data_IF_584359125079
#
_entry.id   IF_584359125079
#
_cell.length_a   1.000
_cell.length_b   1.000
_cell.length_c   1.000
_cell.angle_alpha   90.00
_cell.angle_beta   90.00
_cell.angle_gamma   90.00
#
_symmetry.space_group_name_H-M   'P 1'
#
loop_
_entity.id
_entity.type
_entity.pdbx_description
1 polymer ?
#
# COMPACT_ATOMS: atom_id res chain seq x y z
N UNK A 1 -21.75 30.08 12.74
CA UNK A 1 -21.08 28.65 14.11
C UNK A 1 -20.56 27.27 13.06
N UNK A 2 -19.55 27.08 14.12
CA UNK A 2 -19.03 25.68 13.16
C UNK A 2 -20.37 24.79 13.49
N UNK A 3 -20.18 23.67 12.20
CA UNK A 3 -21.30 22.63 12.39
C UNK A 3 -20.56 21.38 12.37
N UNK A 4 -21.04 20.00 12.68
CA UNK A 4 -20.43 18.65 12.14
C UNK A 4 -20.43 18.61 10.71
N UNK A 5 -21.30 18.96 10.63
CA UNK A 5 -21.17 18.74 8.55
C UNK A 5 -20.16 19.96 7.86
N UNK A 6 -19.57 20.78 8.54
CA UNK A 6 -18.55 21.87 8.30
C UNK A 6 -17.41 20.57 8.26
N UNK A 7 -17.07 20.05 9.62
CA UNK A 7 -16.27 19.21 9.79
C UNK A 7 -16.19 17.90 9.24
N UNK A 8 -17.27 17.30 8.42
CA UNK A 8 -17.11 16.46 7.92
C UNK A 8 -16.26 16.43 6.46
N UNK A 9 -17.12 17.90 5.96
CA UNK A 9 -16.41 18.21 4.90
C UNK A 9 -15.04 18.71 4.60
N UNK A 10 -14.66 19.57 5.82
CA UNK A 10 -13.48 19.92 5.93
C UNK A 10 -11.98 18.75 6.20
N UNK A 11 -12.37 17.59 6.76
CA UNK A 11 -11.07 16.37 7.00
C UNK A 11 -12.02 15.76 5.69
N UNK A 12 -12.83 15.26 5.15
CA UNK A 12 -13.27 14.31 3.86
C UNK A 12 -13.34 13.51 4.53
N UNK A 13 -13.88 12.77 5.60
CA UNK A 13 -13.80 11.26 6.53
C UNK A 13 -14.48 10.78 5.37
N UNK A 14 -15.79 11.17 4.75
CA UNK A 14 -16.84 10.23 4.24
C UNK A 14 -16.03 10.11 2.56
N UNK A 15 -14.51 10.59 1.76
CA UNK A 15 -13.90 10.58 0.42
C UNK A 15 -12.87 9.30 1.23
N UNK A 16 -12.35 9.56 1.97
CA UNK A 16 -11.21 8.55 2.30
C UNK A 16 -11.76 7.52 3.42
N UNK A 17 -12.60 7.31 3.96
CA UNK A 17 -12.84 6.37 5.25
C UNK A 17 -13.26 5.31 4.64
N UNK A 18 -13.96 5.26 3.56
CA UNK A 18 -14.08 3.47 2.92
C UNK A 18 -15.38 3.16 3.62
N UNK A 19 -16.64 4.18 3.55
CA UNK A 19 -17.64 3.15 5.00
C UNK A 19 -16.95 2.49 5.88
N UNK A 20 -15.35 2.67 6.12
CA UNK A 20 -15.60 2.32 7.77
C UNK A 20 -14.69 2.74 8.99
N UNK A 21 -14.94 4.16 8.27
CA UNK A 21 -15.03 5.41 9.25
C UNK A 21 -16.09 6.74 8.89
N UNK A 22 -16.43 7.44 10.51
CA UNK A 22 -17.40 8.47 9.81
C UNK A 22 -17.37 9.44 11.11
N UNK A 23 -18.27 10.34 10.99
CA UNK A 23 -18.83 10.30 12.55
C UNK A 23 -20.18 10.74 12.74
N UNK A 24 -20.29 10.63 14.06
CA UNK A 24 -21.61 10.29 14.64
C UNK A 24 -22.50 11.81 14.97
N UNK A 25 -23.96 12.12 15.46
CA UNK A 25 -24.52 13.20 15.93
C UNK A 25 -24.00 13.61 16.96
N UNK A 26 -22.79 13.01 17.94
CA UNK A 26 -21.89 14.19 19.20
C UNK A 26 -20.81 14.46 18.39
N UNK A 27 -19.84 14.38 17.55
CA UNK A 27 -18.74 15.01 16.66
C UNK A 27 -17.92 13.90 16.78
N UNK A 28 -17.99 12.69 17.32
CA UNK A 28 -16.85 10.96 17.42
C UNK A 28 -16.92 11.05 16.32
N UNK A 29 -15.31 10.10 16.20
CA UNK A 29 -15.21 9.32 15.47
C UNK A 29 -15.93 8.43 15.54
N UNK A 30 -16.85 7.33 14.30
CA UNK A 30 -16.94 5.91 14.86
C UNK A 30 -16.39 4.99 13.66
N UNK A 31 -16.07 4.08 13.72
CA UNK A 31 -15.79 2.93 12.93
C UNK A 31 -16.74 1.85 12.64
N UNK A 32 -16.83 1.59 11.62
CA UNK A 32 -18.04 0.41 11.26
C UNK A 32 -17.16 -0.81 11.13
N UNK A 33 -16.56 -1.75 11.08
CA UNK A 33 -15.63 -2.68 11.21
C UNK A 33 -16.28 -3.69 9.71
N UNK A 34 -17.67 -3.75 9.62
CA UNK A 34 -17.89 -4.37 8.68
C UNK A 34 -18.93 -3.22 7.51
N UNK A 35 -18.80 -2.49 7.68
CA UNK A 35 -19.61 -1.38 6.79
C UNK A 35 -21.10 -1.31 6.81
N UNK A 36 -21.52 -2.30 8.12
CA UNK A 36 -23.35 -2.39 8.54
C UNK A 36 -23.25 -1.10 9.49
N UNK A 37 -24.69 -0.16 9.24
CA UNK A 37 -24.46 0.90 10.04
C UNK A 37 -25.58 0.30 11.76
N UNK A 38 -25.37 -0.92 11.68
CA UNK A 38 -25.72 -1.57 12.73
C UNK A 38 -24.44 -2.30 13.35
N UNK A 39 -23.64 -1.89 13.33
CA UNK A 39 -22.12 -2.16 13.80
C UNK A 39 -21.35 -1.11 13.87
N UNK A 40 -21.64 -0.66 15.19
CA UNK A 40 -20.99 1.32 14.73
C UNK A 40 -20.18 1.47 16.36
N UNK A 41 -18.92 1.40 16.45
CA UNK A 41 -18.24 1.15 17.71
C UNK A 41 -17.57 3.41 17.36
N UNK A 42 -18.31 3.72 18.44
CA UNK A 42 -17.67 4.88 19.30
C UNK A 42 -16.13 5.12 19.74
N UNK A 43 -15.03 5.33 18.80
CA UNK A 43 -13.83 5.58 19.57
C UNK A 43 -13.50 6.30 20.80
N UNK A 44 -14.28 7.60 20.66
CA UNK A 44 -14.16 8.07 22.16
C UNK A 44 -14.67 7.32 23.24
N UNK A 45 -15.72 6.62 22.93
CA UNK A 45 -16.32 5.98 24.17
C UNK A 45 -15.31 5.14 24.50
N UNK A 46 -14.81 4.11 23.52
CA UNK A 46 -13.87 3.16 24.23
C UNK A 46 -12.66 3.66 24.73
N UNK A 47 -12.21 4.67 24.09
CA UNK A 47 -10.65 4.73 24.45
C UNK A 47 -11.06 5.55 25.97
N UNK A 48 -12.02 6.52 26.18
CA UNK A 48 -12.71 6.45 27.78
C UNK A 48 -12.91 5.70 28.46
N UNK A 49 -13.13 4.41 28.09
CA UNK A 49 -13.46 3.58 28.29
C UNK A 49 -11.57 2.65 29.04
N UNK A 50 -11.12 2.90 28.48
CA UNK A 50 -9.74 1.99 28.13
C UNK A 50 -8.80 2.73 29.21
N UNK A 51 -8.84 4.21 29.11
CA UNK A 51 -8.23 5.22 30.01
C UNK A 51 -8.78 4.91 31.39
N UNK A 52 -10.12 4.99 32.08
CA UNK A 52 -10.61 4.66 33.09
C UNK A 52 -10.23 3.03 33.76
N UNK A 53 -9.54 2.33 33.16
CA UNK A 53 -9.01 1.00 32.70
C UNK A 53 -7.45 1.24 33.36
N UNK A 54 -7.00 2.55 33.56
CA UNK A 54 -5.52 2.32 33.46
C UNK A 54 -4.73 2.18 32.05
N UNK A 55 -5.42 2.00 30.79
CA UNK A 55 -4.57 1.71 29.69
C UNK A 55 -4.39 3.46 29.14
N UNK A 56 -2.74 3.78 28.94
CA UNK A 56 -2.35 4.37 28.78
C UNK A 56 -2.34 4.87 27.34
N UNK A 57 -2.12 6.03 26.73
CA UNK A 57 -1.63 6.30 25.27
C UNK A 57 -0.45 6.05 25.23
N UNK A 58 0.45 5.73 23.68
CA UNK A 58 -0.44 5.88 22.47
C UNK A 58 -1.18 4.23 22.77
N UNK A 59 -2.37 4.28 21.75
CA UNK A 59 -3.20 3.03 21.77
C UNK A 59 -3.66 3.22 20.42
N UNK A 60 -2.75 1.70 20.46
CA UNK A 60 -3.10 1.19 18.44
C UNK A 60 -4.55 0.13 18.66
N UNK A 61 -5.76 0.74 17.83
CA UNK A 61 -6.69 -0.38 17.99
C UNK A 61 -6.41 -0.83 16.47
N UNK A 62 -6.81 -2.15 16.33
CA UNK A 62 -6.74 -2.74 14.89
C UNK A 62 -8.56 -3.73 14.76
N UNK A 63 -9.20 -3.90 13.84
CA UNK A 63 -9.86 -4.29 13.21
C UNK A 63 -9.80 -5.39 12.48
N UNK A 64 -10.16 -6.44 12.82
CA UNK A 64 -10.01 -7.88 12.22
C UNK A 64 -11.18 -7.76 11.19
N UNK A 65 -11.97 -7.71 11.35
CA UNK A 65 -13.18 -7.53 10.50
C UNK A 65 -12.91 -6.49 8.84
N UNK A 66 -12.44 -5.49 8.77
CA UNK A 66 -11.95 -4.94 8.04
C UNK A 66 -11.06 -5.49 7.27
N UNK A 67 -10.20 -6.38 7.61
CA UNK A 67 -9.14 -7.51 6.75
C UNK A 67 -10.47 -8.39 6.27
N UNK A 68 -11.11 -8.67 7.02
CA UNK A 68 -12.15 -10.13 5.99
C UNK A 68 -13.01 -9.02 5.41
N UNK A 69 -13.60 -7.71 5.44
CA UNK A 69 -14.35 -6.85 4.27
C UNK A 69 -13.04 -6.74 3.04
N UNK A 70 -12.12 -5.94 3.49
CA UNK A 70 -11.13 -5.73 2.06
C UNK A 70 -10.70 -7.33 1.36
N UNK A 71 -11.16 -8.49 1.89
CA UNK A 71 -10.16 -9.01 0.97
C UNK A 71 -11.87 -10.42 0.03
N UNK A 72 -12.70 -9.70 0.89
CA UNK A 72 -14.34 -9.91 0.10
C UNK A 72 -14.30 -8.94 -0.56
N UNK A 73 -13.98 -7.70 -0.82
CA UNK A 73 -14.02 -6.60 -1.59
C UNK A 73 -13.17 -6.97 -2.92
N UNK A 74 -12.56 -7.23 -2.91
CA UNK A 74 -11.04 -7.65 -3.79
C UNK A 74 -11.34 -8.73 -4.60
N UNK A 75 -12.00 -10.09 -4.12
CA UNK A 75 -12.37 -11.19 -4.59
C UNK A 75 -13.29 -11.08 -5.27
N UNK A 76 -14.32 -10.06 -4.76
CA UNK A 76 -15.77 -10.21 -5.33
C UNK A 76 -15.81 -8.90 -6.67
N UNK A 77 -14.49 -7.91 -6.56
CA UNK A 77 -14.55 -7.20 -7.84
C UNK A 77 -13.52 -7.91 -9.27
N UNK A 78 -13.13 -8.66 -8.79
CA UNK A 78 -12.20 -10.11 -9.51
C UNK A 78 -13.19 -10.93 -10.06
N UNK A 79 -14.22 -11.50 -9.43
CA UNK A 79 -15.07 -12.13 -9.78
C UNK A 79 -16.22 -11.45 -10.28
N UNK A 80 -16.56 -10.03 -9.91
CA UNK A 80 -17.55 -9.68 -11.21
C UNK A 80 -17.00 -9.67 -12.55
N UNK A 81 -16.05 -8.95 -12.39
CA UNK A 81 -14.63 -8.62 -13.92
C UNK A 81 -14.76 -9.90 -14.22
N UNK A 82 -14.31 -11.35 -13.80
CA UNK A 82 -14.59 -12.01 -14.71
C UNK A 82 -15.51 -12.56 -15.03
N UNK A 83 -17.16 -12.72 -14.65
CA UNK A 83 -18.17 -12.74 -14.97
C UNK A 83 -18.06 -12.19 -16.13
N UNK A 84 -18.47 -10.66 -16.13
CA UNK A 84 -18.77 -9.69 -17.10
C UNK A 84 -18.01 -10.04 -18.39
N UNK A 85 -16.61 -10.38 -18.15
CA UNK A 85 -15.65 -10.50 -19.31
C UNK A 85 -16.04 -12.07 -19.92
N UNK A 86 -16.43 -12.68 -19.35
CA UNK A 86 -16.23 -14.05 -19.38
C UNK A 86 -15.33 -14.92 -20.06
N UNK A 87 -14.56 -14.26 -18.59
CA UNK A 87 -13.08 -14.74 -18.80
C UNK A 87 -12.56 -15.97 -18.30
N UNK A 88 -12.32 -17.35 -18.94
CA UNK A 88 -12.18 -18.73 -18.52
C UNK A 88 -11.25 -18.86 -17.50
N UNK A 89 -11.17 -18.35 -16.50
CA UNK A 89 -10.45 -18.94 -15.08
C UNK A 89 -10.69 -18.08 -14.22
N UNK A 90 -9.83 -18.17 -12.88
CA UNK A 90 -10.72 -17.59 -11.71
C UNK A 90 -9.09 -16.80 -11.37
N UNK A 91 -9.67 -15.93 -10.25
CA UNK A 91 -8.81 -14.81 -9.48
C UNK A 91 -8.09 -15.24 -7.84
N UNK A 92 -7.23 -15.51 -7.90
CA UNK A 92 -6.99 -15.68 -6.73
C UNK A 92 -5.81 -15.01 -5.25
N UNK A 93 -6.42 -14.25 -4.34
CA UNK A 93 -5.22 -13.35 -4.22
C UNK A 93 -4.54 -13.43 -2.93
N UNK A 94 -3.33 -12.98 -2.90
CA UNK A 94 -2.06 -13.53 -2.16
C UNK A 94 -1.73 -12.41 -1.63
N UNK A 95 -1.34 -12.39 0.05
CA UNK A 95 -0.94 -11.42 0.87
C UNK A 95 0.18 -11.25 0.59
N UNK A 96 1.10 -10.13 0.82
CA UNK A 96 2.83 -10.07 1.16
C UNK A 96 2.70 -9.80 2.54
N UNK A 97 3.68 -10.57 2.88
CA UNK A 97 3.96 -10.47 4.69
C UNK A 97 4.70 -9.13 4.79
N UNK A 98 5.33 -9.45 3.82
CA UNK A 98 6.09 -7.78 3.78
C UNK A 98 5.43 -6.53 4.15
N UNK A 99 3.78 -6.22 4.04
CA UNK A 99 3.49 -5.29 4.71
C UNK A 99 2.83 -5.08 5.89
N UNK A 100 2.86 -6.61 6.24
CA UNK A 100 1.88 -6.41 7.77
C UNK A 100 2.37 -7.67 8.38
N UNK A 101 3.40 -8.25 9.40
CA UNK A 101 4.25 -9.57 9.49
C UNK A 101 3.43 -9.62 10.93
N UNK A 102 2.33 -9.14 11.48
CA UNK A 102 1.97 -9.50 12.94
C UNK A 102 1.38 -10.50 12.75
N UNK A 103 1.66 -11.48 13.95
CA UNK A 103 0.79 -12.56 14.01
C UNK A 103 -1.11 -12.61 13.97
N UNK A 104 -1.57 -11.94 14.91
CA UNK A 104 -2.59 -11.38 14.73
C UNK A 104 -3.59 -10.80 13.02
N UNK A 105 -2.36 -10.04 12.80
CA UNK A 105 -3.33 -9.93 11.53
C UNK A 105 -2.86 -11.00 10.20
N UNK A 106 -1.81 -11.96 9.85
CA UNK A 106 -1.68 -13.22 9.35
C UNK A 106 -2.67 -13.83 9.41
N UNK A 107 -3.18 -13.90 10.60
CA UNK A 107 -4.24 -15.38 11.72
C UNK A 107 -5.66 -14.74 10.34
N UNK A 108 -5.36 -13.74 11.04
CA UNK A 108 -7.01 -13.17 10.42
C UNK A 108 -7.02 -13.19 8.88
N UNK A 109 -6.31 -12.84 8.17
CA UNK A 109 -6.04 -13.13 6.63
C UNK A 109 -5.85 -14.60 6.50
N UNK A 110 -5.49 -15.41 6.62
CA UNK A 110 -5.49 -17.02 6.41
C UNK A 110 -7.06 -17.39 6.65
N UNK A 111 -7.39 -17.04 8.05
CA UNK A 111 -8.68 -17.63 8.30
C UNK A 111 -9.73 -17.00 7.50
N UNK A 112 -9.71 -15.31 7.23
CA UNK A 112 -10.79 -14.82 6.55
C UNK A 112 -10.77 -15.09 4.90
N UNK A 113 -9.13 -15.42 4.20
CA UNK A 113 -9.08 -15.96 2.87
C UNK A 113 -9.19 -17.09 2.88
N UNK A 114 -9.76 -18.23 3.58
CA UNK A 114 -10.12 -19.76 3.35
C UNK A 114 -10.81 -19.55 2.57
N UNK A 115 -11.89 -19.48 2.56
CA UNK A 115 -13.20 -19.37 1.09
C UNK A 115 -12.60 -19.08 0.05
N UNK A 116 -11.25 -18.26 -0.89
CA UNK A 116 -11.14 -17.93 -1.73
C UNK A 116 -9.21 -18.59 -2.22
N UNK A 117 -8.98 -19.41 -1.61
CA UNK A 117 -8.09 -19.91 -1.28
C UNK A 117 -6.94 -18.64 -1.04
N UNK A 118 -6.87 -18.06 -0.40
CA UNK A 118 -5.97 -16.90 -0.41
C UNK A 118 -4.49 -17.42 0.26
N UNK A 119 -3.57 -17.31 -0.86
CA UNK A 119 -2.30 -17.22 -0.43
C UNK A 119 -1.23 -16.42 0.39
N UNK A 120 0.23 -16.63 0.87
CA UNK A 120 0.82 -15.76 0.94
C UNK A 120 2.24 -15.54 0.30
N UNK A 121 2.56 -14.39 0.75
CA UNK A 121 3.61 -13.88 -0.37
C UNK A 121 4.97 -13.67 1.10
N UNK A 122 5.87 -14.14 0.55
CA UNK A 122 7.41 -13.67 1.75
C UNK A 122 8.61 -13.62 0.84
N UNK A 123 8.74 -12.84 0.99
CA UNK A 123 10.46 -11.90 0.38
C UNK A 123 11.45 -12.21 0.86
N UNK A 124 11.59 -12.90 2.44
CA UNK A 124 13.29 -13.42 2.89
C UNK A 124 12.82 -14.97 3.75
N UNK A 125 13.73 -15.52 4.08
CA UNK A 125 14.00 -16.68 4.43
C UNK A 125 13.31 -16.31 6.01
N UNK A 126 13.11 -15.35 6.76
CA UNK A 126 12.49 -15.20 8.09
C UNK A 126 10.74 -15.07 7.69
N UNK A 127 10.58 -14.63 6.71
CA UNK A 127 9.30 -14.46 6.46
C UNK A 127 8.30 -16.12 5.92
N UNK A 128 9.50 -16.97 5.15
CA UNK A 128 9.24 -18.12 5.37
C UNK A 128 8.78 -18.85 6.07
N UNK A 129 9.83 -19.23 6.93
CA UNK A 129 9.89 -19.65 7.95
C UNK A 129 8.71 -18.56 9.10
N UNK A 130 8.48 -18.16 9.08
CA UNK A 130 6.97 -17.35 9.43
C UNK A 130 5.45 -18.35 9.20
N UNK A 131 5.90 -17.39 8.01
CA UNK A 131 4.23 -18.48 7.04
C UNK A 131 4.08 -19.63 6.96
N UNK A 132 5.27 -20.25 7.53
CA UNK A 132 5.11 -22.17 7.52
C UNK A 132 4.31 -22.77 8.89
N UNK A 133 4.25 -21.59 9.48
CA UNK A 133 3.77 -21.47 11.20
C UNK A 133 2.16 -21.34 11.34
N UNK A 134 1.25 -20.96 9.61
CA UNK A 134 0.33 -20.65 9.32
C UNK A 134 -0.61 -22.30 8.98
N UNK A 135 -1.89 -22.23 8.98
CA UNK A 135 -2.56 -23.37 8.62
C UNK A 135 -3.63 -22.90 7.11
N UNK A 136 -2.54 -22.39 5.92
CA UNK A 136 -2.93 -22.42 4.81
C UNK A 136 -4.32 -23.55 4.40
N UNK A 137 -5.28 -22.97 3.55
CA UNK A 137 -5.99 -24.09 2.48
C UNK A 137 -5.07 -24.62 1.63
N UNK A 138 -5.55 -25.83 1.37
CA UNK A 138 -4.72 -26.35 0.17
C UNK A 138 -4.64 -26.55 -1.05
N UNK A 139 -5.04 -25.50 -1.48
CA UNK A 139 -5.01 -24.39 -2.87
C UNK A 139 -4.63 -23.29 -2.56
N UNK A 140 -4.18 -22.74 -1.26
CA UNK A 140 -3.11 -21.37 -1.39
C UNK A 140 -1.63 -21.63 -1.90
N UNK A 141 -1.82 -20.82 -2.17
CA UNK A 141 -0.04 -20.52 -2.60
C UNK A 141 1.01 -19.87 -2.04
N UNK A 142 1.96 -20.40 -1.17
CA UNK A 142 2.67 -20.30 -0.78
C UNK A 142 3.92 -19.29 -1.58
N UNK A 143 3.68 -18.01 -2.27
CA UNK A 143 5.20 -17.47 -3.01
C UNK A 143 6.21 -17.20 -2.37
N UNK A 144 7.27 -17.63 -2.66
CA UNK A 144 8.55 -17.16 -2.27
C UNK A 144 9.32 -16.17 -3.12
N UNK A 145 9.76 -14.97 -2.84
CA UNK A 145 10.11 -14.04 -4.06
C UNK A 145 11.78 -13.38 -3.46
N UNK A 146 12.22 -12.66 -3.46
CA UNK A 146 13.32 -11.88 -3.01
C UNK A 146 15.28 -12.30 -3.54
N UNK A 147 15.55 -12.27 -2.71
CA UNK A 147 17.07 -12.70 -3.04
C UNK A 147 17.07 -14.04 -2.29
N UNK A 148 17.06 -14.90 -3.08
CA UNK A 148 17.27 -16.62 -1.98
C UNK A 148 19.16 -17.09 -2.44
N UNK A 149 19.14 -17.25 -1.39
CA UNK A 149 20.78 -17.97 -0.91
C UNK A 149 20.36 -19.31 -0.73
N UNK A 150 21.26 -20.25 -1.13
CA UNK A 150 21.45 -21.52 -0.32
C UNK A 150 20.31 -21.82 0.29
N UNK A 151 20.47 -21.66 1.71
CA UNK A 151 19.90 -22.02 2.88
C UNK A 151 18.21 -21.56 2.37
N UNK A 152 18.13 -20.64 1.96
CA UNK A 152 16.59 -19.87 1.56
C UNK A 152 15.65 -20.88 0.81
N UNK A 153 17.07 -21.57 -0.36
CA UNK A 153 16.48 -22.06 -1.45
C UNK A 153 16.02 -24.02 -0.58
N UNK A 154 16.79 -24.01 0.08
CA UNK A 154 16.73 -25.25 0.94
C UNK A 154 15.66 -25.58 1.90
N UNK A 155 15.30 -24.35 2.48
CA UNK A 155 14.22 -24.16 3.32
C UNK A 155 13.17 -24.09 2.79
N UNK A 156 12.90 -23.41 1.23
CA UNK A 156 11.18 -23.17 0.60
C UNK A 156 11.24 -24.88 -0.17
N UNK A 157 11.94 -25.64 -0.46
CA UNK A 157 12.27 -26.67 -0.79
C UNK A 157 11.91 -27.57 -0.30
N UNK A 158 12.59 -27.95 1.04
CA UNK A 158 11.82 -28.53 2.28
C UNK A 158 10.60 -28.71 2.80
N UNK A 159 9.79 -27.60 2.40
CA UNK A 159 8.66 -26.79 3.04
C UNK A 159 7.76 -27.58 2.14
N UNK A 160 8.20 -27.91 0.57
CA UNK A 160 7.27 -28.61 -0.01
C UNK A 160 7.03 -29.76 0.55
N UNK A 161 7.28 -30.74 1.12
CA UNK A 161 7.04 -32.09 1.69
C UNK A 161 6.24 -31.75 2.88
N UNK A 162 5.94 -30.44 3.10
CA UNK A 162 4.96 -30.21 4.81
C UNK A 162 4.07 -29.09 4.45
N UNK A 163 4.01 -28.52 3.26
CA UNK A 163 2.74 -27.61 2.88
C UNK A 163 2.48 -27.36 1.40
N UNK A 164 1.38 -26.82 1.14
CA UNK A 164 0.87 -27.08 -0.27
C UNK A 164 1.59 -25.91 -1.11
N UNK A 165 1.93 -26.23 -2.22
CA UNK A 165 2.32 -24.92 -3.34
C UNK A 165 3.47 -24.38 -3.68
N UNK A 166 4.17 -24.60 -2.36
CA UNK A 166 4.97 -23.73 -2.74
C UNK A 166 5.79 -23.45 -4.10
N UNK A 167 5.59 -21.97 -4.10
CA UNK A 167 5.94 -21.43 -5.20
C UNK A 167 7.45 -20.34 -5.24
N UNK A 168 8.40 -20.83 -6.38
CA UNK A 168 9.96 -20.07 -6.10
C UNK A 168 9.73 -19.37 -7.31
N UNK A 169 9.88 -17.90 -6.89
CA UNK A 169 10.18 -17.26 -8.59
C UNK A 169 11.18 -16.80 -8.42
N UNK A 170 12.14 -17.03 -9.47
CA UNK A 170 13.47 -16.63 -10.02
C UNK A 170 13.01 -15.28 -10.32
N UNK A 171 13.84 -14.55 -9.44
CA UNK A 171 14.12 -12.92 -9.28
C UNK A 171 15.27 -12.77 -10.03
N UNK A 172 16.59 -13.49 -10.10
CA UNK A 172 18.19 -13.21 -10.14
C UNK A 172 18.01 -14.64 -11.36
N UNK A 173 18.58 -14.27 -12.74
CA UNK A 173 19.00 -15.23 -13.53
C UNK A 173 19.97 -16.13 -13.05
N UNK A 174 21.35 -15.51 -12.16
CA UNK A 174 21.85 -16.91 -11.80
C UNK A 174 21.35 -17.77 -10.20
N UNK A 175 20.07 -17.86 -10.20
CA UNK A 175 19.34 -18.07 -9.47
C UNK A 175 18.89 -19.69 -9.96
N UNK A 176 18.43 -19.79 -11.45
CA UNK A 176 17.84 -20.81 -12.29
C UNK A 176 18.97 -22.20 -11.72
N UNK A 177 19.79 -22.04 -12.06
CA UNK A 177 20.48 -23.70 -12.21
C UNK A 177 20.96 -23.63 -10.39
N UNK A 178 20.84 -23.04 -9.24
CA UNK A 178 21.12 -23.60 -8.41
C UNK A 178 19.83 -23.87 -7.65
N UNK A 179 18.87 -23.37 -7.97
CA UNK A 179 17.41 -23.74 -7.48
C UNK A 179 17.12 -25.21 -8.16
N UNK A 180 17.57 -25.67 -9.30
CA UNK A 180 17.72 -26.86 -10.46
C UNK A 180 18.53 -28.00 -9.55
N UNK A 181 19.61 -27.72 -9.26
CA UNK A 181 20.52 -28.68 -8.59
C UNK A 181 20.10 -28.58 -7.47
N UNK A 182 19.85 -27.92 -6.30
CA UNK A 182 19.32 -28.59 -4.60
C UNK A 182 18.26 -29.37 -5.28
N UNK A 183 16.65 -28.18 -5.86
CA UNK A 183 15.37 -29.51 -6.19
C UNK A 183 16.46 -31.02 -6.23
N UNK A 184 16.97 -30.99 -7.33
CA UNK A 184 18.24 -32.32 -7.67
C UNK A 184 17.95 -33.24 -6.65
N UNK A 185 18.94 -32.52 -5.80
CA UNK A 185 19.48 -33.16 -4.96
C UNK A 185 18.55 -33.32 -3.63
N UNK A 186 17.91 -32.81 -3.42
CA UNK A 186 16.34 -33.20 -2.71
C UNK A 186 15.73 -34.29 -3.19
N UNK A 187 15.66 -34.41 -4.39
CA UNK A 187 14.49 -34.92 -5.40
C UNK A 187 13.51 -34.25 -5.27
N UNK A 188 13.06 -33.18 -4.97
CA UNK A 188 11.80 -32.36 -5.37
C UNK A 188 11.76 -31.54 -5.99
N UNK A 189 10.02 -31.64 -7.24
CA UNK A 189 9.72 -30.43 -7.90
C UNK A 189 8.71 -29.58 -7.68
N UNK A 190 9.63 -28.52 -7.22
CA UNK A 190 8.85 -27.01 -6.92
C UNK A 190 8.01 -26.71 -8.02
N UNK A 191 7.13 -25.65 -7.91
CA UNK A 191 6.67 -25.02 -8.56
C UNK A 191 7.19 -23.72 -9.39
N UNK A 192 7.75 -23.32 -10.00
CA UNK A 192 8.75 -22.71 -10.56
C UNK A 192 7.92 -21.39 -10.82
N UNK A 193 7.95 -20.16 -10.76
CA UNK A 193 7.87 -19.13 -11.88
C UNK A 193 9.02 -17.90 -11.90
N UNK A 194 8.98 -17.31 -12.88
CA UNK A 194 9.85 -16.73 -13.33
C UNK A 194 9.21 -14.87 -13.15
N UNK A 195 9.67 -14.09 -12.43
CA UNK A 195 10.00 -12.68 -12.80
C UNK A 195 10.10 -11.80 -14.12
N UNK A 196 9.25 -11.16 -14.71
CA UNK A 196 9.49 -10.48 -15.73
C UNK A 196 9.99 -9.04 -15.44
N UNK A 197 11.01 -8.54 -15.88
CA UNK A 197 11.24 -7.14 -16.09
C UNK A 197 10.43 -6.62 -17.40
N UNK A 198 9.81 -5.47 -16.61
CA UNK A 198 8.60 -4.54 -17.95
C UNK A 198 9.23 -3.76 -18.40
N UNK A 199 9.05 -2.67 -19.59
CA UNK A 199 9.61 -1.34 -19.65
C UNK A 199 8.51 -0.25 -19.07
N UNK A 200 7.31 -1.05 -19.32
CA UNK A 200 6.39 -0.11 -18.48
C UNK A 200 6.17 -0.06 -16.88
N UNK A 201 7.63 1.31 -16.24
CA UNK A 201 6.96 1.76 -15.01
C UNK A 201 5.96 2.08 -14.00
N UNK A 202 6.23 1.82 -12.81
CA UNK A 202 5.38 2.62 -11.83
C UNK A 202 4.96 4.12 -11.57
N UNK A 203 4.47 4.40 -10.64
CA UNK A 203 4.25 6.10 -10.54
C UNK A 203 4.76 6.45 -9.05
N UNK A 204 4.78 7.39 -8.76
CA UNK A 204 5.41 8.44 -7.34
C UNK A 204 6.53 7.88 -6.59
N UNK A 205 6.39 7.73 -5.56
CA UNK A 205 8.13 7.92 -5.07
C UNK A 205 8.51 6.50 -4.52
N UNK A 206 7.73 5.67 -5.00
CA UNK A 206 8.30 4.12 -5.37
C UNK A 206 8.46 3.45 -6.67
N UNK A 207 8.45 4.30 -7.79
CA UNK A 207 9.03 3.95 -9.05
C UNK A 207 9.81 3.33 -9.29
N UNK A 208 10.69 3.60 -8.36
CA UNK A 208 12.14 2.64 -8.51
C UNK A 208 12.07 1.34 -8.17
N UNK A 209 11.06 0.96 -7.79
CA UNK A 209 11.00 -0.34 -7.09
C UNK A 209 10.17 -1.40 -7.76
N UNK A 210 9.94 -1.12 -9.11
CA UNK A 210 9.19 -2.01 -10.05
C UNK A 210 9.71 -1.19 -11.44
N UNK A 211 9.53 -2.04 -12.73
CA UNK A 211 9.85 -2.04 -13.99
C UNK A 211 11.42 -2.27 -14.32
N UNK A 212 12.07 -1.86 -15.23
CA UNK A 212 13.19 -2.00 -16.10
C UNK A 212 14.63 -1.18 -15.12
N UNK A 213 14.45 -0.15 -14.30
CA UNK A 213 15.33 0.05 -13.30
C UNK A 213 15.18 -1.00 -11.75
N UNK A 214 14.27 -2.00 -12.08
CA UNK A 214 13.97 -2.64 -10.69
C UNK A 214 15.45 -3.49 -10.76
N UNK A 215 16.24 -4.04 -9.35
CA UNK A 215 16.81 -4.62 -9.18
C UNK A 215 16.89 -6.21 -9.41
N UNK A 216 15.35 -6.42 -9.48
CA UNK A 216 15.16 -8.05 -9.72
C UNK A 216 14.31 -7.96 -10.80
N UNK A 217 14.23 -9.06 -11.29
CA UNK A 217 13.69 -9.17 -12.91
C UNK A 217 14.23 -9.65 -13.73
N UNK A 218 14.08 -10.55 -15.05
CA UNK A 218 14.76 -11.52 -16.02
C UNK A 218 14.66 -10.29 -17.11
N UNK A 219 15.46 -9.81 -17.44
CA UNK A 219 15.02 -9.64 -19.17
C UNK A 219 14.63 -10.48 -20.31
N UNK A 220 14.16 -10.64 -21.54
CA UNK A 220 13.52 -11.42 -22.58
C UNK A 220 14.45 -12.17 -22.66
N UNK A 221 15.78 -11.55 -22.80
CA UNK A 221 16.90 -12.73 -23.31
C UNK A 221 17.34 -13.65 -21.80
N UNK A 222 17.18 -13.04 -20.59
CA UNK A 222 17.53 -13.89 -19.77
C UNK A 222 16.43 -14.93 -19.95
N UNK A 223 14.55 -14.73 -19.93
CA UNK A 223 14.23 -15.47 -19.32
C UNK A 223 13.92 -16.19 -20.48
N UNK A 224 14.67 -16.42 -21.90
CA UNK A 224 14.52 -17.28 -22.93
C UNK A 224 15.77 -18.61 -22.65
N UNK A 225 16.82 -18.06 -21.87
CA UNK A 225 17.82 -18.95 -21.48
C UNK A 225 17.31 -19.22 -20.07
N UNK A 226 16.65 -18.89 -19.15
CA UNK A 226 16.08 -19.39 -18.11
C UNK A 226 15.42 -21.01 -18.42
N UNK A 227 14.79 -20.56 -19.11
CA UNK A 227 13.20 -21.75 -19.89
C UNK A 227 14.21 -22.83 -20.45
N UNK A 228 15.50 -22.48 -21.50
CA UNK A 228 16.53 -23.15 -21.88
C UNK A 228 16.97 -24.05 -20.48
N UNK A 229 17.17 -23.93 -19.73
CA UNK A 229 18.26 -24.47 -18.73
C UNK A 229 17.14 -25.40 -18.09
N UNK A 230 15.95 -24.72 -17.45
CA UNK A 230 15.29 -25.36 -16.93
C UNK A 230 14.67 -26.80 -17.68
N UNK A 231 14.67 -26.57 -19.14
CA UNK A 231 14.13 -28.00 -20.06
C UNK A 231 15.40 -28.64 -20.01
N UNK A 232 16.72 -28.41 -19.73
CA UNK A 232 17.67 -29.30 -19.93
C UNK A 232 17.98 -30.09 -18.61
N UNK A 233 17.03 -29.81 -17.81
CA UNK A 233 17.09 -30.18 -16.52
C UNK A 233 15.57 -31.35 -16.16
N UNK A 234 15.18 -31.12 -17.35
CA UNK A 234 13.56 -31.98 -17.62
C UNK A 234 12.59 -31.17 -16.40
N UNK A 235 12.79 -30.43 -16.26
CA UNK A 235 11.49 -29.13 -15.43
C UNK A 235 10.99 -28.33 -15.85
N UNK A 236 10.66 -28.56 -17.45
CA UNK A 236 9.80 -27.55 -17.79
C UNK A 236 8.55 -27.12 -17.21
N UNK A 237 7.76 -28.31 -16.88
CA UNK A 237 6.40 -28.53 -16.66
C UNK A 237 6.35 -27.68 -15.10
N UNK A 238 7.54 -27.70 -14.70
CA UNK A 238 7.61 -27.07 -13.12
C UNK A 238 7.53 -25.17 -13.59
N UNK A 239 7.75 -24.80 -14.82
CA UNK A 239 7.42 -23.43 -14.63
C UNK A 239 6.15 -23.10 -14.99
N UNK A 240 5.37 -22.97 -14.15
CA UNK A 240 3.69 -22.37 -13.67
C UNK A 240 3.54 -21.03 -13.92
N UNK A 241 4.52 -20.00 -13.31
CA UNK A 241 3.76 -18.69 -12.97
C UNK A 241 4.93 -17.59 -13.86
N UNK A 242 3.98 -16.60 -14.23
CA UNK A 242 4.45 -15.42 -14.91
C UNK A 242 4.71 -14.45 -14.05
N UNK A 243 5.28 -13.77 -13.07
CA UNK A 243 5.15 -12.69 -11.94
C UNK A 243 5.94 -11.64 -12.83
N UNK A 244 4.77 -10.59 -12.37
CA UNK A 244 5.61 -9.16 -13.00
C UNK A 244 5.11 -8.00 -11.57
N UNK A 245 6.13 -6.85 -11.27
CA UNK A 245 5.77 -6.06 -10.09
C UNK A 245 6.34 -4.60 -10.55
N UNK A 246 5.33 -3.58 -10.76
CA UNK A 246 5.59 -2.30 -10.81
C UNK A 246 5.59 -1.09 -9.82
N UNK A 247 5.61 -2.14 -8.75
CA UNK A 247 5.91 -0.74 -7.63
C UNK A 247 4.50 -0.72 -6.17
N UNK A 248 4.41 0.00 -5.50
CA UNK A 248 3.33 0.14 -4.23
C UNK A 248 2.67 1.30 -4.92
N UNK A 249 1.60 1.25 -4.42
CA UNK A 249 0.50 2.84 -4.57
C UNK A 249 0.86 3.60 -6.28
N UNK A 250 0.62 2.42 -6.82
CA UNK A 250 0.25 2.89 -8.13
C UNK A 250 -1.07 3.51 -8.41
N UNK A 251 -0.51 4.88 -8.90
CA UNK A 251 -2.18 5.54 -8.69
C UNK A 251 -2.68 6.38 -9.59
N UNK A 252 -1.90 5.74 -10.66
CA UNK A 252 -2.98 6.06 -12.49
C UNK A 252 -2.97 4.73 -13.03
N UNK A 253 -4.28 4.07 -13.10
CA UNK A 253 -4.71 2.90 -13.85
C UNK A 253 -4.32 2.69 -14.97
N UNK A 254 -3.67 3.80 -15.83
CA UNK A 254 -3.17 3.41 -17.14
C UNK A 254 -1.89 2.80 -17.23
N UNK A 255 -1.65 3.22 -16.11
CA UNK A 255 -0.08 2.48 -16.01
C UNK A 255 0.02 0.86 -15.76
N UNK A 256 -1.22 0.81 -15.12
CA UNK A 256 -1.10 -0.78 -14.41
C UNK A 256 -1.57 -1.29 -15.60
N UNK A 257 -2.86 -1.13 -16.72
CA UNK A 257 -3.23 -1.55 -18.06
C UNK A 257 -1.96 -1.79 -19.09
N UNK A 258 -1.15 -0.85 -18.93
CA UNK A 258 0.15 -0.58 -19.91
C UNK A 258 0.76 -1.91 -19.48
N UNK A 259 1.18 -2.49 -18.10
CA UNK A 259 1.88 -3.80 -17.41
C UNK A 259 1.17 -4.48 -17.80
N UNK A 260 0.22 -4.78 -17.47
CA UNK A 260 -0.54 -5.72 -17.92
C UNK A 260 -0.79 -6.19 -19.43
N UNK A 261 -0.92 -5.52 -19.97
CA UNK A 261 -0.99 -5.94 -21.30
C UNK A 261 0.34 -6.41 -22.28
N UNK A 262 1.92 -5.60 -21.29
CA UNK A 262 3.01 -6.66 -21.92
C UNK A 262 3.27 -7.74 -21.38
N UNK A 263 3.07 -7.93 -20.29
CA UNK A 263 3.69 -8.70 -19.21
C UNK A 263 2.10 -10.50 -20.30
N UNK A 264 0.88 -9.89 -20.31
CA UNK A 264 0.03 -10.72 -21.46
C UNK A 264 0.77 -11.14 -22.23
N UNK A 265 1.71 -10.22 -23.31
CA UNK A 265 2.11 -10.50 -24.24
C UNK A 265 3.23 -11.54 -23.92
N UNK A 266 4.08 -11.57 -23.26
CA UNK A 266 5.18 -12.44 -22.59
C UNK A 266 4.43 -13.52 -22.52
N UNK A 267 3.26 -13.48 -21.66
CA UNK A 267 2.71 -15.37 -21.22
C UNK A 267 1.94 -15.81 -22.39
N UNK A 268 1.49 -15.41 -23.57
CA UNK A 268 1.54 -15.57 -24.61
C UNK A 268 2.19 -16.52 -25.42
N UNK A 269 3.32 -15.40 -25.86
CA UNK A 269 4.65 -15.60 -26.26
C UNK A 269 5.42 -16.96 -25.90
N UNK A 270 5.20 -16.88 -24.18
CA UNK A 270 5.74 -18.57 -23.37
C UNK A 270 4.43 -19.43 -24.01
N UNK A 271 3.65 -19.57 -23.84
CA UNK A 271 2.37 -20.36 -23.91
C UNK A 271 2.46 -20.92 -25.14
N UNK A 272 3.30 -19.70 -25.88
CA UNK A 272 3.47 -20.43 -27.95
C UNK A 272 4.31 -21.46 -27.70
N UNK A 273 5.16 -21.65 -26.82
CA UNK A 273 6.17 -22.23 -26.92
C UNK A 273 5.78 -24.06 -26.19
N UNK A 274 4.11 -24.06 -25.93
CA UNK A 274 3.68 -24.97 -25.24
C UNK A 274 4.72 -25.25 -23.50
N UNK A 275 5.10 -24.38 -23.36
CA UNK A 275 5.04 -24.27 -21.77
C UNK A 275 3.66 -23.66 -20.92
N UNK A 276 3.73 -24.78 -20.05
CA UNK A 276 2.23 -24.38 -19.22
C UNK A 276 2.26 -23.37 -18.44
N UNK A 277 2.35 -22.05 -18.37
CA UNK A 277 2.31 -21.27 -17.44
C UNK A 277 0.43 -21.37 -17.09
N UNK A 278 0.40 -21.52 -15.52
CA UNK A 278 -0.69 -21.64 -15.16
C UNK A 278 -1.01 -20.33 -14.41
N UNK A 279 0.05 -19.59 -13.73
CA UNK A 279 -0.79 -18.64 -12.97
C UNK A 279 0.15 -17.15 -13.65
N UNK A 280 -0.33 -16.15 -13.46
CA UNK A 280 -0.28 -14.86 -13.96
C UNK A 280 -0.44 -13.85 -12.56
N UNK A 281 0.82 -13.60 -12.57
CA UNK A 281 0.85 -13.05 -11.13
C UNK A 281 1.25 -11.48 -11.44
N UNK A 282 0.47 -10.78 -10.87
CA UNK A 282 0.77 -9.47 -11.57
C UNK A 282 1.50 -8.48 -10.31
N UNK A 283 1.74 -9.04 -9.40
CA UNK A 283 2.40 -8.45 -8.24
C UNK A 283 1.17 -7.78 -7.32
N UNK A 284 1.51 -6.57 -6.44
CA UNK A 284 1.67 -5.58 -5.67
C UNK A 284 0.77 -4.16 -6.86
N UNK A 285 0.84 -3.04 -5.83
CA UNK A 285 0.55 -1.82 -6.77
C UNK A 285 -0.77 -1.29 -6.48
N UNK A 286 -1.95 -2.21 -5.95
CA UNK A 286 -3.53 -1.54 -5.95
C UNK A 286 -3.22 -0.61 -5.11
N UNK A 287 -3.83 0.67 -5.30
CA UNK A 287 -3.55 2.26 -4.47
C UNK A 287 -4.67 2.10 -3.50
N UNK A 288 -4.51 3.23 -2.94
CA UNK A 288 -5.31 3.24 -1.49
C UNK A 288 -5.67 5.37 -1.59
N UNK A 289 -6.60 5.49 -1.95
CA UNK A 289 -7.21 6.85 -1.46
C UNK A 289 -6.71 7.28 -0.17
N UNK A 290 -5.73 8.17 0.53
CA UNK A 290 -5.30 8.30 1.67
C UNK A 290 -5.84 9.72 2.20
N UNK A 291 -6.24 10.14 0.99
CA UNK A 291 -6.54 12.12 0.81
C UNK A 291 -7.85 12.14 0.59
N UNK A 292 -8.49 11.30 0.41
CA UNK A 292 -9.79 11.06 -0.57
C UNK A 292 -10.07 11.68 -1.93
N UNK A 293 -8.91 12.32 -2.31
CA UNK A 293 -8.88 13.27 -3.79
C UNK A 293 -9.70 12.17 -5.02
N UNK A 294 -9.22 10.76 -4.80
CA UNK A 294 -9.70 10.58 -5.98
C UNK A 294 -8.80 10.74 -7.19
N UNK A 295 -7.47 11.59 -7.39
CA UNK A 295 -6.61 11.96 -8.09
C UNK A 295 -5.27 10.86 -8.05
N UNK A 296 -4.64 11.25 -9.36
CA UNK A 296 -3.39 10.43 -9.18
C UNK A 296 -2.22 11.31 -8.15
N UNK A 297 -2.46 11.62 -7.03
CA UNK A 297 -1.51 12.24 -6.71
C UNK A 297 -0.63 11.22 -5.41
N UNK A 298 0.37 11.25 -4.75
CA UNK A 298 1.47 10.58 -4.10
C UNK A 298 0.22 9.47 -3.13
N UNK A 299 -0.71 10.36 -2.80
CA UNK A 299 -1.36 9.95 -1.34
C UNK A 299 -2.78 9.48 -2.07
N UNK A 300 -3.10 9.31 -3.22
CA UNK A 300 -4.10 8.79 -3.88
C UNK A 300 -4.59 7.61 -4.99
N UNK A 301 -5.11 7.42 -5.22
CA UNK A 301 -5.05 6.79 -6.61
C UNK A 301 -6.58 6.93 -7.36
N UNK A 302 -6.39 7.22 -8.48
CA UNK A 302 -7.26 7.98 -9.68
C UNK A 302 -8.37 6.67 -9.95
N UNK A 303 -8.71 5.19 -9.38
CA UNK A 303 -9.15 4.76 -9.94
C UNK A 303 -9.55 4.10 -8.76
N UNK A 304 -11.07 2.77 -9.08
CA UNK A 304 -11.36 2.05 -8.18
C UNK A 304 -10.52 0.35 -7.65
N UNK A 305 -11.16 -0.37 -6.81
CA UNK A 305 -10.87 -1.96 -7.08
C UNK A 305 -11.51 -2.11 -8.05
N UNK A 306 -12.71 -2.44 -8.23
CA UNK A 306 -13.79 -3.00 -9.72
C UNK A 306 -13.02 -2.11 -10.81
N UNK A 307 -12.68 -1.21 -10.80
CA UNK A 307 -11.77 -0.62 -12.25
C UNK A 307 -10.58 -1.33 -12.41
N UNK A 308 -9.60 -1.04 -11.39
CA UNK A 308 -8.69 -2.26 -11.62
C UNK A 308 -8.73 -3.23 -11.83
N UNK A 309 -9.97 -4.10 -11.49
CA UNK A 309 -10.40 -5.81 -11.73
C UNK A 309 -10.42 -5.41 -12.80
N UNK A 310 -11.21 -4.69 -13.40
CA UNK A 310 -11.63 -4.85 -14.57
C UNK A 310 -10.87 -5.01 -16.05
N UNK A 311 -9.50 -3.47 -15.53
CA UNK A 311 -8.48 -3.35 -16.56
C UNK A 311 -7.25 -4.98 -16.80
N UNK A 312 -7.44 -5.40 -15.33
CA UNK A 312 -6.23 -6.51 -15.49
C UNK A 312 -7.36 -7.51 -16.47
N UNK A 313 -8.45 -8.19 -15.97
CA UNK A 313 -9.26 -9.28 -16.34
C UNK A 313 -9.09 -8.67 -17.91
N UNK A 314 -9.85 -7.61 -18.27
CA UNK A 314 -9.90 -7.25 -19.87
C UNK A 314 -8.44 -7.26 -20.60
N UNK A 315 -7.70 -6.70 -19.81
CA UNK A 315 -6.29 -6.49 -20.40
C UNK A 315 -5.82 -7.41 -21.04
N UNK A 316 -5.80 -8.65 -19.91
CA UNK A 316 -5.31 -10.11 -19.82
C UNK A 316 -5.85 -11.17 -21.26
N UNK A 317 -7.50 -11.06 -21.26
CA UNK A 317 -8.31 -11.30 -21.96
C UNK A 317 -7.96 -10.94 -23.14
N UNK A 318 -8.12 -9.78 -23.65
CA UNK A 318 -7.75 -9.35 -25.06
C UNK A 318 -6.49 -9.97 -25.54
N UNK A 319 -5.34 -9.68 -24.86
CA UNK A 319 -4.22 -10.70 -25.41
C UNK A 319 -4.51 -11.95 -25.59
N UNK A 320 -5.02 -12.84 -24.60
CA UNK A 320 -4.97 -14.22 -24.62
C UNK A 320 -6.00 -14.69 -25.85
N UNK A 321 -6.87 -14.10 -26.20
CA UNK A 321 -7.93 -13.97 -27.26
C UNK A 321 -7.33 -13.70 -28.41
N UNK A 322 -6.19 -12.68 -28.42
CA UNK A 322 -5.93 -12.39 -29.84
C UNK A 322 -4.78 -13.64 -30.17
N UNK A 323 -3.47 -13.87 -29.23
CA UNK A 323 -3.06 -15.00 -29.74
C UNK A 323 -3.39 -16.70 -29.67
N UNK A 324 -4.50 -16.63 -29.28
CA UNK A 324 -5.55 -18.16 -29.27
C UNK A 324 -4.61 -18.67 -28.03
N UNK A 325 -4.69 -18.51 -26.71
CA UNK A 325 -3.85 -19.05 -25.69
C UNK A 325 -5.09 -19.12 -24.47
N UNK A 326 -5.06 -20.26 -23.65
CA UNK A 326 -5.59 -20.40 -22.75
C UNK A 326 -5.84 -19.18 -21.59
N UNK A 327 -6.52 -18.89 -21.11
CA UNK A 327 -6.62 -17.62 -19.87
C UNK A 327 -5.79 -18.77 -18.65
N UNK A 328 -4.83 -17.77 -17.94
CA UNK A 328 -4.17 -18.30 -16.49
C UNK A 328 -5.02 -17.63 -15.39
N UNK A 329 -4.82 -18.61 -14.09
CA UNK A 329 -5.35 -18.10 -12.95
C UNK A 329 -4.62 -16.51 -12.83
N UNK A 330 -5.20 -16.04 -12.17
CA UNK A 330 -5.29 -14.10 -11.93
C UNK A 330 -4.35 -14.46 -10.26
N UNK A 331 -3.25 -13.95 -10.60
CA UNK A 331 -2.86 -13.53 -8.77
C UNK A 331 -2.24 -12.27 -8.57
N UNK A 332 -2.80 -11.66 -7.80
CA UNK A 332 -2.20 -10.10 -7.03
C UNK A 332 -1.73 -9.99 -5.80
N UNK A 333 -0.76 -9.29 -5.48
CA UNK A 333 -0.51 -9.22 -3.97
C UNK A 333 -0.66 -8.10 -4.06
N UNK A 334 -2.22 -7.66 -3.30
CA UNK A 334 -2.70 -6.15 -2.85
C UNK A 334 -2.67 -6.00 -1.58
N UNK A 335 -1.68 -6.47 -0.67
CA UNK A 335 -1.13 -6.26 0.81
C UNK A 335 -2.06 -4.89 1.16
N UNK A 336 -1.44 -4.29 0.56
CA UNK A 336 -1.64 -2.29 1.34
C UNK A 336 -3.35 -2.15 1.10
N UNK A 337 -3.74 -3.05 -0.08
CA UNK A 337 -5.31 -2.49 -0.05
C UNK A 337 -6.04 -3.40 0.89
N UNK A 338 -5.69 -4.23 1.57
CA UNK A 338 -6.56 -4.96 2.38
C UNK A 338 -5.91 -5.03 3.73
N UNK A 339 -5.18 -4.00 3.97
CA UNK A 339 -4.47 -4.05 5.83
C UNK A 339 -4.34 -2.32 5.84
N UNK A 340 -4.45 -1.48 5.07
CA UNK A 340 -4.33 -0.26 5.33
C UNK A 340 -5.69 0.69 6.30
N UNK A 341 -6.56 -0.04 6.00
CA UNK A 341 -7.74 0.84 7.14
C UNK A 341 -8.09 -0.25 8.13
N UNK A 342 -7.56 -1.55 8.57
CA UNK A 342 -7.74 -2.40 9.42
C UNK A 342 -7.27 -1.25 11.02
N UNK A 343 -6.21 -0.42 11.23
CA UNK A 343 -5.66 0.26 12.37
C UNK A 343 -5.92 1.66 12.78
N UNK A 344 -5.88 1.98 13.66
CA UNK A 344 -6.15 3.49 14.11
C UNK A 344 -4.89 3.53 15.72
N UNK A 345 -4.34 4.57 15.34
CA UNK A 345 -3.61 5.07 16.28
C UNK A 345 -4.48 6.26 16.82
N UNK A 346 -4.33 5.83 18.02
CA UNK A 346 -4.79 6.76 19.13
C UNK A 346 -3.78 7.45 20.05
N UNK A 347 -3.58 8.91 19.70
CA UNK A 347 -2.56 9.55 20.86
C UNK A 347 -3.59 10.56 21.54
N UNK A 348 -3.30 11.11 23.18
CA UNK A 348 -3.17 12.60 23.73
C UNK A 348 -2.80 13.55 23.10
N UNK A 349 -2.91 14.66 23.13
CA UNK A 349 -2.16 15.97 22.97
C UNK A 349 -1.82 16.54 24.54
N UNK A 350 -0.54 16.67 24.44
CA UNK A 350 0.40 16.66 25.90
C UNK A 350 0.35 18.23 26.29
N UNK A 351 0.37 18.88 25.64
CA UNK A 351 0.68 19.94 25.88
C UNK A 351 0.49 20.59 24.35
N UNK A 352 -0.29 22.48 24.46
CA UNK A 352 -0.28 23.41 23.46
C UNK A 352 0.80 24.59 23.55
N UNK A 353 1.51 24.65 22.49
CA UNK A 353 3.01 25.90 22.05
C UNK A 353 2.01 26.77 21.40
N UNK A 354 0.86 27.38 22.05
CA UNK A 354 0.47 28.76 21.29
C UNK A 354 0.55 29.79 22.32
N UNK A 355 1.59 30.93 21.83
CA UNK A 355 1.66 32.09 22.42
C UNK A 355 0.69 32.76 23.03
N UNK A 356 0.28 33.54 24.15
CA UNK A 356 -0.75 34.51 25.16
C UNK A 356 -0.72 35.57 23.41
N UNK A 357 -1.88 35.44 22.65
CA UNK A 357 -1.99 36.26 21.71
C UNK A 357 -3.00 37.47 22.21
N UNK A 358 -3.48 37.58 23.70
CA UNK A 358 -4.34 38.39 24.58
C UNK A 358 -3.05 39.19 25.32
N UNK A 359 -1.86 38.77 24.94
CA UNK A 359 -0.47 39.70 26.04
C UNK A 359 -0.45 41.08 25.49
N UNK A 360 -1.28 42.08 26.59
CA UNK A 360 -1.70 43.72 26.24
C UNK A 360 0.33 43.93 26.27
N UNK A 361 0.84 44.90 25.09
CA UNK A 361 1.58 45.33 25.24
C UNK A 361 1.48 47.06 25.25
N UNK A 362 2.14 47.31 26.44
CA UNK A 362 2.18 48.75 26.98
C UNK A 362 3.18 49.45 26.25
N UNK A 363 3.41 50.35 26.17
CA UNK A 363 4.74 51.51 25.32
C UNK A 363 5.18 52.31 26.83
N UNK A 364 6.67 52.40 27.05
CA UNK A 364 6.77 52.39 28.29
C UNK A 364 7.51 54.27 28.06
N UNK A 365 7.36 54.71 26.83
CA UNK A 365 7.50 56.10 26.13
C UNK A 365 9.35 55.79 25.68
N UNK A 366 10.06 54.90 25.59
CA UNK A 366 11.57 54.64 25.40
C UNK A 366 11.92 54.12 24.49
N UNK A 367 10.81 52.91 23.72
CA UNK A 367 11.01 51.62 22.75
C UNK A 367 11.62 52.68 21.63
N UNK A 368 12.09 51.77 20.80
CA UNK A 368 12.48 52.26 19.28
C UNK A 368 11.21 52.88 18.49
N UNK A 369 11.78 53.33 17.91
CA UNK A 369 10.87 54.09 16.95
C UNK A 369 9.77 53.30 16.11
N UNK A 370 10.99 52.19 15.58
CA UNK A 370 9.76 50.69 15.26
C UNK A 370 8.55 50.43 16.00
N UNK A 371 9.23 49.75 17.07
CA UNK A 371 8.16 49.61 17.89
C UNK A 371 6.80 50.40 17.94
N UNK A 372 7.12 51.60 17.77
CA UNK A 372 6.28 52.51 18.31
C UNK A 372 5.30 52.64 16.63
N UNK A 373 5.73 52.31 15.42
CA UNK A 373 4.83 52.27 14.71
C UNK A 373 3.91 50.77 14.44
N UNK A 374 4.57 49.94 14.80
CA UNK A 374 4.33 48.97 15.32
C UNK A 374 3.10 48.55 16.11
N UNK A 375 2.99 49.81 17.12
CA UNK A 375 2.04 49.42 18.02
C UNK A 375 1.14 50.24 17.64
N UNK A 376 0.91 51.78 16.75
CA UNK A 376 0.49 52.36 15.98
C UNK A 376 -0.55 51.50 15.08
N UNK A 377 0.33 50.61 14.22
CA UNK A 377 -0.36 49.94 12.82
C UNK A 377 -1.40 48.77 13.62
N UNK A 378 -0.86 48.65 14.86
CA UNK A 378 -2.00 47.24 15.61
C UNK A 378 -3.61 47.96 16.51
N UNK A 379 -3.10 49.34 16.77
CA UNK A 379 -4.12 50.38 17.12
C UNK A 379 -5.07 50.74 16.17
N UNK A 380 -4.66 50.58 15.07
CA UNK A 380 -5.21 51.86 13.97
C UNK A 380 -6.14 51.01 12.83
N UNK A 381 -5.28 49.07 12.92
CA UNK A 381 -6.00 48.49 11.68
C UNK A 381 -7.54 48.18 11.86
N UNK A 382 -7.93 48.11 10.78
CA UNK A 382 -9.11 47.58 10.64
C UNK A 382 -9.57 47.03 8.90
N UNK A 383 -10.89 47.51 8.90
CA UNK A 383 -10.88 46.17 7.68
C UNK A 383 -10.65 47.00 6.22
N UNK A 384 -10.12 48.52 6.21
CA UNK A 384 -9.82 49.42 5.35
C UNK A 384 -8.50 49.12 4.97
N UNK A 385 -7.55 49.21 6.15
CA UNK A 385 -6.28 49.43 6.08
C UNK A 385 -5.51 48.35 6.63
N UNK A 386 -6.33 46.71 6.72
CA UNK A 386 -5.45 45.69 7.25
C UNK A 386 -4.66 45.49 5.96
N UNK A 387 -4.26 45.50 4.63
CA UNK A 387 -3.62 44.91 3.99
C UNK A 387 -2.14 45.54 3.86
N UNK A 388 -2.69 46.71 4.21
CA UNK A 388 -1.39 47.97 4.44
C UNK A 388 -0.59 47.87 5.54
N UNK A 389 -1.18 48.12 6.56
CA UNK A 389 -0.81 47.40 7.81
C UNK A 389 -0.06 46.29 8.15
N UNK A 390 -0.55 45.52 7.64
CA UNK A 390 0.00 43.84 7.25
C UNK A 390 1.36 43.66 7.04
N UNK A 391 1.32 44.72 5.99
CA UNK A 391 2.36 44.74 5.33
C UNK A 391 3.60 45.69 5.82
N UNK A 392 2.87 46.77 6.46
CA UNK A 392 3.95 47.61 7.48
C UNK A 392 4.57 46.24 8.47
N UNK A 393 3.62 45.72 9.31
CA UNK A 393 4.07 45.21 10.68
C UNK A 393 5.30 43.89 10.03
N UNK A 394 4.90 43.53 9.10
CA UNK A 394 5.98 42.61 8.11
C UNK A 394 7.42 42.85 8.10
N UNK A 395 7.14 44.44 7.72
CA UNK A 395 8.41 44.97 7.28
C UNK A 395 9.58 45.53 8.21
N UNK A 396 8.49 45.80 9.49
CA UNK A 396 9.08 46.70 10.55
C UNK A 396 9.27 45.35 11.66
N UNK A 397 8.92 43.73 11.57
CA UNK A 397 9.48 43.31 12.16
C UNK A 397 10.60 42.80 11.34
N UNK A 398 11.08 42.51 10.41
CA UNK A 398 12.50 42.67 10.22
C UNK A 398 13.01 43.45 10.63
N UNK A 399 13.06 44.71 10.30
CA UNK A 399 14.05 45.60 10.70
C UNK A 399 14.04 45.71 11.90
N UNK A 400 13.40 45.21 13.33
CA UNK A 400 13.62 44.78 14.52
C UNK A 400 14.47 43.77 14.61
N UNK A 401 14.02 43.01 13.71
CA UNK A 401 15.04 41.53 13.98
C UNK A 401 16.55 42.03 13.11
N UNK A 402 16.70 42.78 12.61
CA UNK A 402 17.83 43.26 12.17
C UNK A 402 18.69 44.30 13.28
N UNK A 403 17.96 45.08 13.73
CA UNK A 403 18.32 45.90 15.19
C UNK A 403 18.64 44.87 16.24
N UNK A 404 17.75 43.79 16.49
CA UNK A 404 18.53 43.18 17.53
C UNK A 404 19.67 42.23 16.96
N UNK A 405 20.03 42.06 16.11
CA UNK A 405 21.54 40.98 15.17
C UNK A 405 22.43 42.08 15.62
N UNK A 406 22.42 43.51 15.30
CA UNK A 406 23.01 44.48 15.30
C UNK A 406 23.39 44.80 16.76
N UNK A 407 22.27 44.13 17.83
CA UNK A 407 22.42 44.92 19.07
C UNK A 407 22.37 46.06 19.66
N UNK A 408 21.77 46.45 18.57
CA UNK A 408 20.83 48.08 19.09
C UNK A 408 19.68 48.14 19.88
N UNK A 409 18.85 47.04 20.00
CA UNK A 409 17.76 46.67 20.79
C UNK A 409 18.05 45.13 21.93
N UNK A 410 17.30 45.39 23.11
CA UNK A 410 17.47 44.37 23.82
C UNK A 410 16.40 42.91 23.94
N UNK A 411 16.51 42.12 24.64
CA UNK A 411 15.31 40.99 24.54
C UNK A 411 13.68 41.20 24.78
N UNK A 412 13.85 42.26 25.84
CA UNK A 412 12.16 42.65 25.66
C UNK A 412 12.29 43.93 24.61
N UNK A 413 12.19 44.32 23.96
CA UNK A 413 12.07 45.14 22.33
C UNK A 413 11.57 43.98 21.64
N UNK A 414 12.68 42.74 20.72
CA UNK A 414 12.57 41.59 20.56
C UNK A 414 11.68 40.95 21.18
N UNK A 415 11.10 41.23 22.03
CA UNK A 415 10.01 39.90 22.56
C UNK A 415 8.32 40.46 22.22
#
# INVERSE_FOLDING_TARGET
MWKIEDAIELYGIERWGSGYFSVNRNGNLIVKPTKNDAQVIDLKNVVDSLVSKKINYPILFRFPQILESQIKTLNSAFSNSILEYKYNNTYQGIFPMKVNQRKEVIEEIVKSGKKYNMGLEVGTKAELLAALSFDLSNDALLICNGFKDDEYLHLALNAIKLSNKVVIIIDEFSETKRLLEIAKQLNVKPIIGIRAKLYSRGSGKWAESGGESSKFGLSTTEILECVKIISEYNMIDQLQVLHFHIGSQITEIRRIQKAVKEAARVYAKIKLKHINIKYFNIGGGLGIDYDGSKTSSDASANYTIQEYANNVVYSLKEVCDEENVTHPIILSESGRAISAYHSVLVINIKGNKNGDLNKRVELRGNEPHIITELYDAFKEINIKNYVEFYHDALLHREELLSLFNLGEIELEEKS
#
